data_IF_384613938928
#
_entry.id   IF_384613938928
#
_cell.length_a   1.000
_cell.length_b   1.000
_cell.length_c   1.000
_cell.angle_alpha   90.00
_cell.angle_beta   90.00
_cell.angle_gamma   90.00
#
_symmetry.space_group_name_H-M   'P 1'
#
loop_
_entity.id
_entity.type
_entity.pdbx_description
1 polymer ?
#
# COMPACT_ATOMS: atom_id res chain seq x y z
N UNK A 1 10.98 -9.27 31.92
CA UNK A 1 9.72 -9.55 31.14
C UNK A 1 9.49 -8.64 29.57
N UNK A 2 10.04 -8.98 28.78
CA UNK A 2 10.43 -8.45 27.24
C UNK A 2 9.41 -8.11 26.86
N UNK A 3 8.92 -6.47 26.68
CA UNK A 3 7.47 -6.24 25.78
C UNK A 3 7.74 -5.42 24.59
N UNK A 4 8.31 -6.34 23.56
CA UNK A 4 8.83 -5.91 22.33
C UNK A 4 7.97 -4.28 21.47
N UNK A 5 8.91 -3.77 21.27
CA UNK A 5 8.49 -2.80 20.93
C UNK A 5 7.89 -2.69 19.36
N UNK A 6 6.92 -1.80 19.36
CA UNK A 6 5.92 -1.42 18.57
C UNK A 6 6.60 0.11 17.46
N UNK A 7 6.83 -0.60 16.26
CA UNK A 7 7.89 0.23 15.39
C UNK A 7 6.40 0.18 14.86
N UNK A 8 5.97 1.90 15.05
CA UNK A 8 4.59 2.49 14.08
C UNK A 8 5.32 3.40 13.20
N UNK A 9 6.28 3.39 12.89
CA UNK A 9 7.12 3.81 11.56
C UNK A 9 7.67 2.48 10.77
N UNK A 10 6.98 1.79 9.44
CA UNK A 10 7.31 1.23 8.11
C UNK A 10 6.69 0.81 7.36
N UNK A 11 5.73 1.20 6.92
CA UNK A 11 5.48 0.94 5.68
C UNK A 11 6.78 1.20 4.78
N UNK A 12 7.92 0.04 4.54
CA UNK A 12 9.53 0.15 4.35
C UNK A 12 9.11 0.70 2.90
N UNK A 13 9.30 2.06 2.71
CA UNK A 13 9.96 2.45 1.50
C UNK A 13 11.22 1.28 0.91
N UNK A 14 11.00 1.25 -0.42
CA UNK A 14 11.74 0.21 -0.26
C UNK A 14 13.12 0.27 0.22
N UNK A 15 13.77 -0.26 0.72
CA UNK A 15 15.04 -0.38 1.44
C UNK A 15 15.67 0.72 0.76
N UNK A 16 15.96 1.78 1.30
CA UNK A 16 16.07 3.67 0.99
C UNK A 16 17.67 3.15 -0.07
N UNK A 17 17.07 3.40 -1.78
CA UNK A 17 18.15 3.76 -2.10
C UNK A 17 17.64 5.33 -1.81
N UNK A 18 18.44 6.12 -1.33
CA UNK A 18 18.47 7.40 -1.28
C UNK A 18 18.62 7.55 -2.63
N UNK A 19 17.47 8.46 -3.22
CA UNK A 19 16.74 9.14 -4.15
C UNK A 19 18.08 10.58 -4.67
N UNK A 20 18.96 10.38 -4.76
CA UNK A 20 19.58 11.82 -4.44
C UNK A 20 19.26 12.85 -5.45
N UNK A 21 19.65 14.03 -4.01
CA UNK A 21 18.76 14.99 -3.89
C UNK A 21 18.98 15.76 -5.44
N UNK A 22 19.94 15.20 -6.83
CA UNK A 22 19.86 15.34 -8.18
C UNK A 22 19.13 15.18 -9.09
N UNK A 23 18.73 13.36 -8.82
CA UNK A 23 17.62 12.76 -9.25
C UNK A 23 16.16 13.88 -9.13
N UNK A 24 15.77 14.33 -8.44
CA UNK A 24 14.74 14.50 -7.99
C UNK A 24 14.48 16.08 -8.73
N UNK A 25 15.85 17.19 -8.89
CA UNK A 25 16.01 18.31 -9.75
C UNK A 25 15.77 17.89 -11.61
N UNK A 26 16.34 17.16 -11.99
CA UNK A 26 16.29 16.41 -12.93
C UNK A 26 14.94 15.97 -13.41
N UNK A 27 14.40 15.89 -12.70
CA UNK A 27 12.92 15.13 -12.59
C UNK A 27 12.27 16.48 -12.90
N UNK A 28 12.40 16.88 -11.66
CA UNK A 28 11.52 18.61 -11.97
C UNK A 28 11.77 19.46 -13.42
N UNK A 29 13.07 19.31 -13.58
CA UNK A 29 13.46 20.02 -15.02
C UNK A 29 12.49 19.47 -16.45
N UNK A 30 12.63 17.88 -16.23
CA UNK A 30 11.91 17.30 -17.41
C UNK A 30 10.58 17.07 -17.42
N UNK A 31 9.93 17.41 -15.61
CA UNK A 31 8.18 17.58 -15.42
C UNK A 31 8.06 18.91 -16.26
N UNK A 32 8.37 20.28 -16.09
CA UNK A 32 8.87 21.52 -16.13
C UNK A 32 9.00 21.16 -17.92
N UNK A 33 9.77 20.94 -18.70
CA UNK A 33 9.85 20.78 -19.57
C UNK A 33 8.93 20.14 -20.57
N UNK A 34 7.74 19.30 -20.02
CA UNK A 34 6.97 18.80 -20.34
C UNK A 34 5.22 19.06 -20.06
N UNK A 35 5.58 20.97 -19.44
CA UNK A 35 4.12 21.16 -19.11
C UNK A 35 3.50 20.43 -18.02
N UNK A 36 4.48 19.44 -17.14
CA UNK A 36 3.44 18.86 -15.91
C UNK A 36 4.30 19.42 -14.84
N UNK A 37 4.42 20.65 -14.61
CA UNK A 37 4.52 21.32 -13.16
C UNK A 37 4.18 20.91 -12.15
N UNK A 38 5.46 20.17 -11.13
CA UNK A 38 5.17 19.52 -10.07
C UNK A 38 6.12 20.34 -9.18
N UNK A 39 5.20 20.00 -7.56
CA UNK A 39 5.65 20.32 -6.34
C UNK A 39 7.02 19.23 -6.24
N UNK A 40 7.94 19.84 -5.41
CA UNK A 40 9.43 18.84 -4.91
C UNK A 40 9.00 17.77 -4.19
N UNK A 41 8.15 18.07 -3.08
CA UNK A 41 7.49 16.84 -2.40
C UNK A 41 6.67 15.99 -2.86
N UNK A 42 5.83 16.19 -4.12
CA UNK A 42 5.29 15.63 -5.03
C UNK A 42 6.07 14.54 -5.76
N UNK A 43 6.96 15.09 -6.58
CA UNK A 43 7.78 14.11 -7.07
C UNK A 43 8.95 13.53 -6.62
N UNK A 44 9.71 14.13 -5.63
CA UNK A 44 9.83 12.74 -4.54
C UNK A 44 8.76 11.67 -3.72
N UNK A 45 7.94 11.80 -3.60
CA UNK A 45 7.10 11.01 -3.48
C UNK A 45 6.54 9.98 -4.60
N UNK A 46 6.53 10.32 -5.81
CA UNK A 46 6.50 9.67 -6.96
C UNK A 46 7.74 8.99 -6.92
N UNK A 47 9.13 9.12 -6.95
CA UNK A 47 10.21 8.71 -7.29
C UNK A 47 10.31 7.72 -6.45
N UNK A 48 10.05 7.84 -4.61
CA UNK A 48 9.80 6.82 -3.97
C UNK A 48 9.05 5.90 -3.93
N UNK A 49 8.24 5.98 -4.50
CA UNK A 49 6.91 5.02 -4.98
C UNK A 49 7.21 4.06 -6.33
N UNK A 50 8.04 4.52 -7.47
CA UNK A 50 8.36 4.14 -8.85
C UNK A 50 9.88 3.58 -9.05
N UNK A 51 10.54 3.58 -7.78
CA UNK A 51 11.75 3.78 -7.87
C UNK A 51 12.66 3.16 -9.52
N UNK A 52 13.65 3.54 -9.83
CA UNK A 52 13.92 3.13 -11.20
C UNK A 52 13.39 3.36 -12.24
N UNK A 53 12.28 3.80 -12.38
CA UNK A 53 11.40 3.66 -13.57
C UNK A 53 10.85 5.70 -14.09
N UNK A 54 12.03 6.42 -14.50
CA UNK A 54 12.16 7.51 -15.44
C UNK A 54 10.46 7.83 -15.73
N UNK A 55 10.52 6.87 -16.67
CA UNK A 55 9.27 6.81 -17.77
C UNK A 55 7.64 6.73 -16.87
N UNK A 56 7.99 5.77 -15.90
CA UNK A 56 6.36 5.32 -14.90
C UNK A 56 6.25 7.00 -14.44
N UNK A 57 7.40 7.36 -13.59
CA UNK A 57 7.19 8.69 -12.57
C UNK A 57 6.64 9.40 -13.79
N UNK A 58 6.56 9.97 -15.17
CA UNK A 58 6.04 11.28 -15.66
C UNK A 58 5.08 10.34 -16.55
N UNK A 59 4.54 9.35 -16.99
CA UNK A 59 3.12 8.86 -17.28
C UNK A 59 2.52 8.81 -16.08
N UNK A 60 2.87 8.74 -14.65
CA UNK A 60 1.86 8.91 -13.56
C UNK A 60 1.53 10.24 -13.27
N UNK A 61 2.65 11.28 -13.37
CA UNK A 61 2.22 12.84 -13.38
C UNK A 61 1.59 13.46 -14.07
N UNK A 62 1.61 12.78 -15.44
CA UNK A 62 0.75 13.53 -16.20
C UNK A 62 -0.82 12.75 -15.95
N UNK A 63 -1.10 11.78 -15.40
CA UNK A 63 -2.26 11.73 -14.90
C UNK A 63 -2.85 12.50 -13.49
N UNK A 64 -2.17 12.88 -13.15
CA UNK A 64 -2.52 13.71 -11.92
C UNK A 64 -3.25 14.92 -12.06
N UNK A 65 -3.94 15.27 -11.47
CA UNK A 65 -4.59 16.73 -11.69
C UNK A 65 -3.73 18.02 -11.40
N UNK A 66 -3.81 18.83 -11.72
CA UNK A 66 -2.91 20.15 -11.86
C UNK A 66 -3.33 20.66 -9.97
N UNK A 67 -3.89 20.62 -9.44
CA UNK A 67 -4.03 20.25 -7.83
C UNK A 67 -3.47 19.11 -7.06
N UNK A 68 -3.13 18.20 -7.64
CA UNK A 68 -2.56 17.07 -6.79
C UNK A 68 -1.30 17.28 -7.23
N UNK A 69 -0.81 17.60 -8.52
CA UNK A 69 0.31 17.87 -8.95
C UNK A 69 1.13 18.87 -8.33
N UNK A 70 0.87 19.82 -7.68
CA UNK A 70 0.95 21.16 -7.15
C UNK A 70 0.92 20.74 -5.14
N UNK A 71 0.57 19.14 -5.26
CA UNK A 71 0.55 19.38 -3.66
C UNK A 71 -0.45 19.87 -2.57
N UNK A 72 -1.91 20.30 -3.77
CA UNK A 72 -3.16 21.01 -2.72
C UNK A 72 -3.61 20.20 -2.59
N UNK A 73 -3.95 18.68 -3.53
CA UNK A 73 -4.87 17.87 -3.43
C UNK A 73 -4.33 16.84 -2.71
N UNK A 74 -5.17 15.63 -2.23
CA UNK A 74 -4.70 14.56 -1.60
C UNK A 74 -4.08 13.31 -3.36
N UNK A 75 -2.83 13.27 -3.25
CA UNK A 75 -3.10 12.21 -4.01
C UNK A 75 -3.47 10.80 -4.16
N UNK A 76 -4.18 10.37 -4.77
CA UNK A 76 -4.50 9.13 -5.04
C UNK A 76 -4.18 8.22 -4.70
N UNK A 77 -4.42 6.91 -3.49
CA UNK A 77 -4.32 5.99 -3.15
C UNK A 77 -4.91 5.03 -3.74
N UNK A 78 -4.16 3.86 -4.67
CA UNK A 78 -2.66 3.55 -4.85
C UNK A 78 -2.29 4.91 -5.89
N UNK A 79 -1.42 5.06 -6.28
CA UNK A 79 -1.34 5.52 -7.49
C UNK A 79 -1.46 5.02 -8.39
N UNK A 80 -2.01 6.36 -9.85
CA UNK A 80 -2.66 5.26 -11.39
C UNK A 80 -1.20 4.31 -11.74
N UNK A 81 -1.33 2.86 -11.77
CA UNK A 81 -0.69 2.13 -12.62
C UNK A 81 -0.67 2.58 -13.79
N UNK A 82 0.71 2.55 -14.67
CA UNK A 82 1.50 3.15 -15.77
C UNK A 82 1.97 1.87 -16.90
N UNK A 83 1.61 0.62 -15.84
CA UNK A 83 2.31 -0.56 -16.30
C UNK A 83 1.25 -1.73 -17.43
N UNK A 84 1.93 -2.52 -17.90
CA UNK A 84 1.14 -3.26 -18.55
C UNK A 84 0.05 -3.84 -17.52
N UNK A 85 -1.09 -4.36 -17.85
CA UNK A 85 -2.07 -5.17 -17.82
C UNK A 85 -1.40 -6.43 -16.72
N UNK A 86 -1.25 -6.19 -15.21
CA UNK A 86 -0.79 -7.75 -15.11
C UNK A 86 -2.15 -8.38 -15.14
N UNK A 87 -1.29 -10.29 -15.54
CA UNK A 87 -2.35 -11.27 -16.00
C UNK A 87 -3.25 -11.44 -14.78
N UNK A 88 -3.89 -10.79 -13.95
CA UNK A 88 -4.74 -11.16 -13.05
C UNK A 88 -5.92 -12.06 -13.80
N UNK A 89 -6.43 -11.98 -14.54
CA UNK A 89 -7.76 -12.73 -15.38
C UNK A 89 -6.59 -13.91 -15.33
N UNK A 90 -5.51 -14.54 -15.16
CA UNK A 90 -5.40 -16.76 -14.86
C UNK A 90 -4.97 -16.77 -13.82
N UNK A 91 -5.36 -15.70 -12.69
CA UNK A 91 -5.91 -16.21 -11.22
C UNK A 91 -6.86 -16.54 -11.26
N UNK A 92 -6.98 -17.47 -10.00
CA UNK A 92 -8.41 -18.16 -9.70
C UNK A 92 -9.00 -16.93 -9.13
N UNK A 93 -10.29 -16.38 -8.24
CA UNK A 93 -10.61 -15.97 -8.01
C UNK A 93 -10.66 -15.72 -5.91
N UNK A 94 -10.09 -16.78 -5.83
CA UNK A 94 -9.28 -17.09 -4.16
C UNK A 94 -8.15 -16.40 -4.27
N UNK A 95 -7.22 -16.85 -5.22
CA UNK A 95 -5.87 -16.09 -5.28
C UNK A 95 -5.80 -14.38 -5.53
N UNK A 96 -6.88 -13.88 -6.14
CA UNK A 96 -6.91 -12.90 -6.42
C UNK A 96 -7.47 -12.28 -5.27
N UNK A 97 -8.31 -12.49 -4.73
CA UNK A 97 -8.58 -11.93 -3.08
C UNK A 97 -7.72 -12.19 -1.80
N UNK A 98 -6.53 -13.75 -2.16
CA UNK A 98 -5.54 -13.43 -1.64
C UNK A 98 -4.64 -12.31 -1.47
N UNK A 99 -4.59 -12.11 -3.10
CA UNK A 99 -3.57 -10.65 -3.12
C UNK A 99 -4.01 -9.66 -2.67
N UNK A 100 -5.20 -9.41 -3.14
CA UNK A 100 -5.74 -8.43 -2.45
C UNK A 100 -5.56 -7.60 -0.80
N UNK A 101 -6.39 -9.17 -0.04
CA UNK A 101 -5.91 -9.46 1.46
C UNK A 101 -3.95 -9.01 1.78
N UNK A 102 -3.39 -9.02 0.91
CA UNK A 102 -1.99 -8.86 1.38
C UNK A 102 -2.18 -7.68 0.61
N UNK A 103 -2.11 -6.86 -0.06
CA UNK A 103 -2.16 -5.09 -0.36
C UNK A 103 -2.96 -4.42 0.38
N UNK A 104 -4.14 -5.13 0.98
CA UNK A 104 -4.80 -3.97 2.26
C UNK A 104 -4.18 -4.40 3.55
N UNK A 105 -3.00 -5.30 3.64
CA UNK A 105 -2.72 -5.55 5.06
C UNK A 105 -1.85 -4.48 5.63
N UNK A 106 -2.51 -4.23 7.55
CA UNK A 106 -1.74 -2.56 7.95
C UNK A 106 -0.05 -3.14 7.57
N UNK A 107 -0.08 -4.15 7.91
CA UNK A 107 1.33 -4.55 8.17
C UNK A 107 2.16 -6.19 7.03
N UNK A 108 3.26 -6.40 6.67
CA UNK A 108 3.92 -7.04 6.25
C UNK A 108 3.49 -8.77 6.69
N UNK A 109 3.11 -8.60 7.81
CA UNK A 109 2.94 -10.22 9.16
C UNK A 109 1.45 -10.74 7.87
N UNK A 110 1.83 -11.72 8.05
CA UNK A 110 1.62 -13.40 7.07
C UNK A 110 -0.11 -13.47 7.96
N UNK A 111 0.22 -13.90 9.14
CA UNK A 111 -0.50 -14.07 9.96
C UNK A 111 -2.16 -13.85 9.80
N UNK A 112 -2.16 -11.80 10.08
CA UNK A 112 -3.31 -11.66 9.26
C UNK A 112 -4.24 -12.18 8.25
N UNK A 113 -3.13 -12.01 7.55
CA UNK A 113 -3.42 -12.40 5.52
C UNK A 113 -4.10 -13.83 5.70
N UNK A 114 -3.47 -15.11 6.20
CA UNK A 114 -3.51 -16.54 6.39
C UNK A 114 -5.17 -16.73 7.07
N UNK A 115 -5.29 -15.25 8.46
CA UNK A 115 -6.21 -16.07 8.87
C UNK A 115 -7.77 -15.16 8.24
N UNK A 116 -7.40 -14.37 7.42
CA UNK A 116 -8.65 -13.72 6.77
C UNK A 116 -8.48 -14.62 5.43
N UNK A 117 -7.79 -14.76 4.80
CA UNK A 117 -8.05 -16.51 3.40
C UNK A 117 -8.65 -17.87 3.41
N UNK A 118 -8.06 -17.55 5.09
CA UNK A 118 -8.49 -19.43 5.26
C UNK A 118 -7.65 -20.73 5.33
N UNK A 119 -6.78 -20.25 4.26
CA UNK A 119 -5.86 -21.66 3.82
C UNK A 119 -4.88 -21.16 4.89
N UNK A 120 -3.52 -22.64 5.26
CA UNK A 120 -2.89 -23.09 5.34
C UNK A 120 -1.31 -22.29 4.78
N UNK A 121 0.13 -22.10 5.50
CA UNK A 121 0.90 -21.30 4.73
C UNK A 121 1.27 -22.49 3.34
N UNK A 122 1.11 -23.66 3.80
CA UNK A 122 1.39 -24.43 2.47
C UNK A 122 0.60 -24.33 1.39
N UNK A 123 -0.53 -24.38 1.25
CA UNK A 123 -1.73 -24.05 0.35
C UNK A 123 -1.52 -22.73 -0.24
N UNK A 124 -1.26 -21.63 -0.31
CA UNK A 124 -0.74 -20.47 -0.19
C UNK A 124 0.37 -20.47 -1.25
N UNK A 125 1.30 -21.16 -0.59
CA UNK A 125 2.18 -21.65 -1.71
C UNK A 125 2.48 -23.03 -2.83
N UNK A 126 1.45 -23.40 -2.88
CA UNK A 126 0.96 -24.39 -3.68
C UNK A 126 -0.18 -23.71 -4.47
N UNK A 127 -0.62 -22.47 -4.78
CA UNK A 127 -1.73 -20.98 -4.98
C UNK A 127 -1.18 -20.89 -6.12
N UNK A 128 -2.01 -20.26 -7.27
CA UNK A 128 -1.49 -19.63 -8.19
C UNK A 128 -1.13 -17.95 -7.92
N UNK A 129 -1.62 -17.47 -6.78
CA UNK A 129 -0.63 -15.92 -5.70
C UNK A 129 0.73 -16.29 -5.66
N UNK A 130 1.41 -17.64 -5.12
CA UNK A 130 2.48 -17.64 -4.64
C UNK A 130 3.50 -17.27 -5.92
N UNK A 131 3.87 -17.43 -6.96
CA UNK A 131 4.37 -16.57 -7.82
C UNK A 131 5.03 -15.14 -7.40
N UNK A 132 3.45 -14.69 -7.21
CA UNK A 132 3.31 -13.06 -7.22
C UNK A 132 3.90 -12.59 -5.63
N UNK A 133 4.14 -13.79 -4.75
CA UNK A 133 4.31 -13.35 -3.40
C UNK A 133 5.92 -13.80 -2.99
N UNK A 134 6.46 -12.77 -1.87
CA UNK A 134 7.13 -13.14 -0.79
C UNK A 134 7.29 -13.11 0.13
N UNK A 135 7.08 -14.68 0.80
CA UNK A 135 6.71 -15.29 2.13
C UNK A 135 8.34 -15.53 2.58
N UNK A 136 8.59 -14.91 4.06
CA UNK A 136 9.37 -15.01 4.42
C UNK A 136 9.81 -15.26 5.77
N UNK A 137 9.53 -16.07 7.06
CA UNK A 137 10.15 -14.97 8.16
C UNK A 137 8.72 -14.80 8.83
N UNK A 138 7.67 -14.86 8.66
CA UNK A 138 6.24 -14.78 8.76
C UNK A 138 5.79 -13.70 8.90
N UNK A 139 6.41 -13.25 7.46
CA UNK A 139 5.89 -12.15 6.56
C UNK A 139 5.95 -12.45 5.66
N UNK A 140 4.73 -11.28 4.67
CA UNK A 140 4.17 -11.48 3.48
C UNK A 140 4.41 -10.32 2.25
N UNK A 141 5.12 -10.45 1.32
CA UNK A 141 5.44 -8.87 0.36
C UNK A 141 4.92 -9.20 -1.21
N UNK A 142 4.71 -8.49 -1.69
CA UNK A 142 4.49 -8.66 -3.40
C UNK A 142 6.08 -8.61 -3.97
N UNK A 143 6.41 -9.80 -5.04
CA UNK A 143 7.43 -10.05 -5.37
C UNK A 143 7.81 -8.43 -6.28
N UNK A 144 6.75 -7.91 -7.38
CA UNK A 144 6.77 -7.17 -7.90
C UNK A 144 5.62 -5.82 -7.30
N UNK A 145 6.15 -4.80 -6.85
CA UNK A 145 5.67 -3.73 -6.45
C UNK A 145 4.18 -3.39 -7.48
N UNK A 146 4.47 -3.77 -8.93
CA UNK A 146 3.39 -3.33 -9.89
C UNK A 146 2.08 -4.20 -9.57
N UNK A 147 2.41 -5.83 -9.01
CA UNK A 147 1.46 -6.25 -8.66
C UNK A 147 0.07 -5.62 -8.00
N UNK A 148 1.07 -5.20 -6.49
CA UNK A 148 -0.04 -4.85 -6.05
C UNK A 148 -0.83 -3.56 -6.48
N UNK A 149 -0.24 -2.40 -7.33
CA UNK A 149 -1.31 -1.77 -7.87
C UNK A 149 -1.89 -1.97 -8.50
N UNK A 150 -1.93 -3.05 -9.54
CA UNK A 150 -2.53 -3.89 -10.29
C UNK A 150 -4.25 -4.20 -9.62
N UNK A 151 -3.57 -5.30 -8.84
CA UNK A 151 -4.62 -5.03 -7.49
C UNK A 151 -5.62 -4.47 -7.47
N UNK A 152 -5.16 -3.58 -6.70
CA UNK A 152 -6.07 -2.63 -6.24
C UNK A 152 -6.66 -2.13 -7.40
N UNK A 153 -5.86 -1.69 -8.52
CA UNK A 153 -6.95 -1.07 -9.85
C UNK A 153 -8.03 -1.95 -10.38
N UNK A 154 -7.80 -3.10 -10.33
CA UNK A 154 -9.06 -4.58 -10.85
C UNK A 154 -9.72 -4.48 -9.54
N UNK A 155 -9.88 -4.08 -7.91
CA UNK A 155 -10.71 -4.82 -7.28
C UNK A 155 -12.01 -3.81 -7.32
N UNK A 156 -13.12 -4.04 -6.99
CA UNK A 156 -14.34 -3.40 -6.77
C UNK A 156 -14.05 -2.60 -5.79
N UNK A 157 -15.19 -1.72 -5.37
CA UNK A 157 -14.69 -0.73 -3.82
C UNK A 157 -15.84 -2.25 -2.86
N UNK A 158 -16.59 -2.80 -3.36
CA UNK A 158 -16.96 -4.12 -2.60
C UNK A 158 -16.39 -4.86 -1.99
N UNK A 159 -15.42 -5.19 -3.14
CA UNK A 159 -13.85 -6.13 -2.71
C UNK A 159 -13.18 -5.61 -1.75
N UNK A 160 -12.92 -4.17 -1.78
CA UNK A 160 -11.81 -3.64 -0.60
C UNK A 160 -12.58 -3.41 0.65
N UNK A 161 -13.59 -3.02 0.56
CA UNK A 161 -14.51 -3.06 1.41
C UNK A 161 -14.53 -4.28 2.50
N UNK A 162 -14.87 -5.35 1.95
CA UNK A 162 -15.24 -6.20 2.59
C UNK A 162 -13.99 -6.63 2.92
N UNK A 163 -12.93 -6.85 2.37
CA UNK A 163 -11.33 -7.35 2.67
C UNK A 163 -11.17 -6.35 4.05
N UNK A 164 -11.35 -5.10 3.44
CA UNK A 164 -11.00 -4.17 5.37
C UNK A 164 -11.76 -5.17 6.38
N UNK A 165 -13.42 -5.11 6.38
CA UNK A 165 -13.85 -5.50 7.60
C UNK A 165 -13.76 -6.81 8.00
N UNK A 166 -13.10 -8.00 7.09
CA UNK A 166 -12.40 -9.33 7.26
C UNK A 166 -11.34 -8.83 8.04
N UNK A 167 -10.38 -7.92 7.52
CA UNK A 167 -9.33 -8.10 8.59
C UNK A 167 -9.10 -6.48 9.92
N UNK A 168 -10.32 -6.22 9.49
CA UNK A 168 -10.63 -5.65 11.09
C UNK A 168 -10.88 -6.10 11.94
N UNK A 169 -11.71 -7.71 12.11
CA UNK A 169 -12.12 -8.70 12.76
C UNK A 169 -11.20 -9.60 12.83
N UNK A 170 -10.04 -9.50 12.06
CA UNK A 170 -8.65 -10.55 12.69
C UNK A 170 -7.98 -9.17 13.58
N UNK A 171 -7.62 -8.10 13.38
CA UNK A 171 -7.22 -7.51 14.41
C UNK A 171 -7.99 -7.17 16.02
N UNK A 172 -8.87 -7.35 15.81
CA UNK A 172 -10.20 -7.18 17.18
C UNK A 172 -9.34 -8.13 17.67
N UNK A 173 -9.94 -10.02 17.24
CA UNK A 173 -9.38 -11.13 17.38
C UNK A 173 -8.14 -11.18 18.39
N UNK A 174 -7.03 -10.46 17.57
CA UNK A 174 -5.71 -9.96 18.11
C UNK A 174 -5.54 -9.00 19.09
N UNK A 175 -6.34 -8.69 19.02
CA UNK A 175 -6.61 -7.17 20.23
C UNK A 175 -5.81 -6.30 19.83
N UNK A 176 -5.28 -6.21 18.45
CA UNK A 176 -4.70 -5.02 18.01
C UNK A 176 -5.83 -3.90 17.29
N UNK A 177 -5.52 -2.94 18.42
CA UNK A 177 -6.65 -1.41 18.68
C UNK A 177 -6.29 -0.68 17.20
N UNK A 178 -5.19 -0.84 16.75
CA UNK A 178 -4.58 0.33 15.89
C UNK A 178 -5.32 0.18 14.55
N UNK A 179 -4.57 -1.61 14.33
CA UNK A 179 -4.81 -2.32 13.05
C UNK A 179 -6.49 -2.44 13.44
N UNK A 180 -7.18 -2.92 13.56
CA UNK A 180 -9.13 -2.57 13.96
C UNK A 180 -9.51 -1.25 13.35
N UNK A 181 -8.95 -0.26 14.17
CA UNK A 181 -8.83 0.91 13.69
C UNK A 181 -8.96 1.43 12.36
N UNK A 182 -7.60 1.20 12.22
CA UNK A 182 -7.16 1.62 10.75
C UNK A 182 -7.75 0.75 9.65
N UNK A 183 -8.52 -0.55 9.53
CA UNK A 183 -9.07 -1.20 8.93
C UNK A 183 -10.32 -0.27 8.51
N UNK A 184 -11.40 -0.69 9.65
CA UNK A 184 -12.85 0.17 9.95
C UNK A 184 -12.71 1.66 8.97
N UNK A 185 -11.62 2.31 9.31
CA UNK A 185 -11.27 3.90 8.81
C UNK A 185 -11.14 3.57 7.04
N UNK A 186 -10.58 2.62 6.55
CA UNK A 186 -10.33 2.32 5.41
C UNK A 186 -11.38 1.66 4.49
N UNK A 187 -11.88 0.69 5.14
CA UNK A 187 -13.72 -0.08 4.36
C UNK A 187 -14.51 0.98 4.73
N UNK A 188 -14.65 2.36 5.41
CA UNK A 188 -15.86 3.33 5.47
C UNK A 188 -16.08 3.76 4.78
N UNK A 189 -17.33 3.81 3.79
CA UNK A 189 -18.06 4.68 2.98
C UNK A 189 -18.11 6.11 3.64
N UNK A 190 -18.13 6.15 5.40
CA UNK A 190 -18.24 7.43 5.90
C UNK A 190 -17.25 7.59 7.14
N UNK A 191 -17.18 8.84 7.78
CA UNK A 191 -16.02 9.49 8.81
C UNK A 191 -16.53 8.50 9.55
N UNK A 192 -15.69 7.90 10.30
CA UNK A 192 -15.80 6.95 11.86
C UNK A 192 -14.80 7.47 12.64
N UNK A 193 -15.59 8.45 13.92
CA UNK A 193 -14.84 8.91 14.55
C UNK A 193 -13.74 8.30 15.73
N UNK A 194 -14.16 7.16 16.15
CA UNK A 194 -13.76 6.29 17.06
C UNK A 194 -12.61 5.53 16.35
N UNK A 195 -12.89 5.49 15.53
CA UNK A 195 -11.26 4.90 14.44
C UNK A 195 -10.15 6.47 14.38
N UNK A 196 -10.98 7.27 13.83
CA UNK A 196 -9.71 8.70 14.27
C UNK A 196 -9.15 8.58 15.57
N UNK A 197 -9.92 8.75 16.64
CA UNK A 197 -9.39 8.82 17.90
C UNK A 197 -8.64 8.02 18.52
N UNK A 198 -8.36 6.46 17.93
CA UNK A 198 -7.34 5.94 18.07
C UNK A 198 -6.27 5.76 17.36
N UNK A 199 -6.30 6.22 16.30
CA UNK A 199 -5.38 6.28 15.24
C UNK A 199 -4.37 7.99 15.16
N UNK A 200 -5.48 8.76 16.33
CA UNK A 200 -4.44 10.09 16.45
C UNK A 200 -3.86 9.43 18.02
N UNK A 201 -4.37 8.50 18.86
CA UNK A 201 -3.53 8.64 19.99
C UNK A 201 -2.23 7.67 19.43
N UNK A 202 -2.58 6.80 18.59
CA UNK A 202 -1.39 5.72 18.25
C UNK A 202 0.11 6.95 17.52
N UNK A 203 -0.66 7.39 16.65
CA UNK A 203 0.21 8.41 16.04
C UNK A 203 1.38 9.24 16.98
N UNK A 204 0.32 10.38 17.93
CA UNK A 204 1.25 11.07 19.17
C UNK A 204 1.92 10.16 19.98
N UNK A 205 1.92 8.99 20.29
CA UNK A 205 2.60 8.06 20.99
C UNK A 205 3.70 7.87 19.97
N UNK A 206 3.56 7.31 18.91
CA UNK A 206 5.08 7.09 17.76
C UNK A 206 5.94 8.27 17.90
N UNK A 207 5.30 9.60 18.09
CA UNK A 207 6.27 11.10 17.98
C UNK A 207 6.58 11.25 18.78
N UNK A 208 6.29 10.51 20.11
CA UNK A 208 7.10 10.82 21.61
C UNK A 208 8.55 9.94 21.60
N UNK A 209 8.38 8.86 21.32
CA UNK A 209 9.97 8.30 21.06
C UNK A 209 10.94 8.65 19.86
#
# INVERSE_FOLDING_TARGET
>A
MDLGGIDIESRNAPAGSSVAPGDVEALLDELRARELACAPHVAARLVAALPADPAAVMAVAARLTPEQRRGLGRLPWPLPSVADAVPLGMLSAPDRLLLLTVALAFEDDLDPVLAVDGRGVEEVRASGAAPHLVIHAGRVRFADPRMETGVHAAASAAEVAHTHARLAAVAVRRRDRVAAAWHRARGGAVRDQRSAAVLTAGARAAAAE
#
